data_IF_077817854353
#
_entry.id   IF_077817854353
#
_cell.length_a   1.000
_cell.length_b   1.000
_cell.length_c   1.000
_cell.angle_alpha   90.00
_cell.angle_beta   90.00
_cell.angle_gamma   90.00
#
_symmetry.space_group_name_H-M   'P 1'
#
loop_
_entity.id
_entity.type
_entity.pdbx_description
1 polymer ?
#
# COMPACT_ATOMS: atom_id res chain seq x y z
N UNK A 1 -17.50 -30.15 -49.89
CA UNK A 1 -16.49 -29.58 -50.15
C UNK A 1 -16.17 -28.49 -48.80
N UNK A 2 -15.03 -28.84 -48.32
CA UNK A 2 -14.70 -28.02 -46.94
C UNK A 2 -15.37 -26.54 -45.93
N UNK A 3 -15.37 -26.72 -45.16
CA UNK A 3 -15.06 -25.99 -44.62
C UNK A 3 -13.64 -25.02 -43.98
N UNK A 4 -14.01 -23.99 -44.03
CA UNK A 4 -12.13 -23.00 -43.53
C UNK A 4 -11.75 -23.88 -42.73
N UNK A 5 -10.42 -24.02 -42.09
CA UNK A 5 -9.50 -24.56 -41.00
C UNK A 5 -9.80 -23.50 -39.86
N UNK A 6 -9.91 -24.38 -39.10
CA UNK A 6 -9.97 -24.41 -37.00
C UNK A 6 -8.35 -23.96 -37.35
N UNK A 7 -8.18 -22.33 -36.61
CA UNK A 7 -7.16 -21.68 -36.43
C UNK A 7 -6.88 -22.97 -35.14
N UNK A 8 -5.74 -23.79 -34.48
CA UNK A 8 -5.41 -24.16 -33.42
C UNK A 8 -4.88 -23.13 -32.76
N UNK A 9 -4.93 -22.63 -31.29
CA UNK A 9 -4.96 -21.79 -30.09
C UNK A 9 -3.16 -22.05 -30.24
N UNK A 10 -2.22 -20.63 -30.90
CA UNK A 10 -0.83 -20.86 -30.68
C UNK A 10 -0.68 -20.58 -29.13
N UNK A 11 -0.29 -21.60 -28.97
CA UNK A 11 0.06 -21.87 -27.14
C UNK A 11 1.47 -20.91 -27.44
N UNK A 12 0.89 -19.91 -26.72
CA UNK A 12 2.20 -18.78 -26.52
C UNK A 12 3.28 -19.45 -25.17
N UNK A 13 4.80 -19.74 -25.44
CA UNK A 13 5.23 -20.56 -24.55
C UNK A 13 5.93 -19.07 -23.96
N UNK A 14 4.84 -18.57 -23.22
CA UNK A 14 5.38 -17.67 -21.72
C UNK A 14 6.41 -18.14 -21.19
N UNK A 15 7.44 -19.13 -21.07
CA UNK A 15 8.05 -19.71 -20.40
C UNK A 15 9.57 -19.98 -21.22
N UNK A 16 9.90 -19.52 -22.63
CA UNK A 16 11.25 -19.59 -23.43
C UNK A 16 12.09 -18.56 -22.45
N UNK A 17 11.39 -17.72 -21.82
CA UNK A 17 12.72 -16.45 -21.42
C UNK A 17 12.53 -16.37 -20.25
N UNK A 18 12.04 -17.57 -19.19
CA UNK A 18 12.18 -17.64 -18.14
C UNK A 18 13.51 -18.28 -17.77
N UNK A 19 14.84 -17.69 -17.04
CA UNK A 19 15.87 -17.93 -16.91
C UNK A 19 16.12 -19.19 -16.34
N UNK A 20 16.94 -20.06 -16.45
CA UNK A 20 17.16 -22.04 -16.31
C UNK A 20 17.19 -21.59 -14.17
N UNK A 21 17.90 -20.45 -13.92
CA UNK A 21 17.76 -20.15 -12.34
C UNK A 21 17.49 -18.50 -11.87
N UNK A 22 16.29 -18.47 -11.65
CA UNK A 22 15.83 -17.14 -10.90
C UNK A 22 15.90 -17.04 -9.46
N UNK A 23 16.78 -16.57 -8.92
CA UNK A 23 16.95 -16.42 -7.59
C UNK A 23 16.34 -15.05 -7.12
N UNK A 24 15.76 -15.60 -5.72
CA UNK A 24 14.48 -14.57 -5.29
C UNK A 24 15.29 -14.13 -3.97
N UNK A 25 15.93 -12.53 -4.18
CA UNK A 25 17.22 -12.28 -2.93
C UNK A 25 15.98 -11.86 -2.58
N UNK A 26 16.37 -11.74 -0.86
CA UNK A 26 15.86 -11.59 0.42
C UNK A 26 15.59 -10.54 0.78
N UNK A 27 16.56 -9.39 0.36
CA UNK A 27 16.82 -8.11 0.87
C UNK A 27 16.14 -7.41 1.78
N UNK A 28 16.70 -7.66 2.71
CA UNK A 28 16.55 -7.99 4.28
C UNK A 28 16.85 -6.56 5.39
N UNK A 29 17.74 -5.72 4.42
CA UNK A 29 18.07 -4.16 4.79
C UNK A 29 17.00 -3.10 4.63
N UNK A 30 16.35 -3.33 3.07
CA UNK A 30 15.01 -2.98 3.00
C UNK A 30 13.87 -2.84 3.30
N UNK A 31 13.84 -4.35 4.02
CA UNK A 31 13.11 -4.61 4.97
C UNK A 31 13.24 -3.84 6.13
N UNK A 32 14.26 -4.63 6.94
CA UNK A 32 14.46 -3.59 8.09
C UNK A 32 13.90 -1.91 8.02
N UNK A 33 14.25 -1.11 6.42
CA UNK A 33 14.00 0.07 6.91
C UNK A 33 12.51 0.41 6.88
N UNK A 34 11.52 -0.08 6.01
CA UNK A 34 10.45 -0.21 5.81
C UNK A 34 9.66 -0.53 7.17
N UNK A 35 10.31 -1.51 8.11
CA UNK A 35 9.37 -2.11 8.89
C UNK A 35 9.59 -0.50 10.10
N UNK A 36 10.78 -0.26 10.27
CA UNK A 36 11.02 0.45 10.78
C UNK A 36 10.55 1.76 10.77
N UNK A 37 10.15 2.55 9.55
CA UNK A 37 9.15 3.78 9.13
C UNK A 37 7.26 3.19 9.53
N UNK A 38 7.48 2.08 9.68
CA UNK A 38 5.83 1.55 9.36
C UNK A 38 5.77 1.91 11.06
N UNK A 39 6.66 1.21 11.89
CA UNK A 39 6.91 1.32 13.40
C UNK A 39 6.73 2.95 13.99
N UNK A 40 7.18 3.83 12.96
CA UNK A 40 6.91 5.10 13.10
C UNK A 40 6.01 6.20 13.33
N UNK A 41 5.52 5.53 11.94
CA UNK A 41 4.02 5.88 11.28
C UNK A 41 2.72 5.49 12.45
N UNK A 42 2.66 3.95 13.14
CA UNK A 42 2.20 3.37 14.05
C UNK A 42 2.32 4.29 14.76
N UNK A 43 3.28 4.70 15.38
CA UNK A 43 3.77 5.37 17.68
C UNK A 43 2.94 6.76 17.03
N UNK A 44 2.86 7.45 15.70
CA UNK A 44 2.23 8.97 15.28
C UNK A 44 0.84 9.04 15.01
N UNK A 45 0.34 7.53 15.28
CA UNK A 45 -0.91 7.65 14.17
C UNK A 45 -2.07 6.35 15.31
N UNK A 46 -2.60 7.19 16.30
CA UNK A 46 -3.49 6.63 17.07
C UNK A 46 -4.54 5.14 16.56
N UNK A 47 -5.08 5.90 15.32
CA UNK A 47 -5.87 5.06 15.17
C UNK A 47 -5.22 3.39 14.51
N UNK A 48 -4.20 4.17 13.81
CA UNK A 48 -3.49 2.71 12.82
C UNK A 48 -2.80 2.23 13.76
N UNK A 49 -2.27 2.66 15.03
CA UNK A 49 -1.69 1.93 15.94
C UNK A 49 -2.49 0.57 16.76
N UNK A 50 -3.72 1.47 17.17
CA UNK A 50 -4.60 0.54 17.33
C UNK A 50 -5.37 -1.13 16.48
N UNK A 51 -5.60 -0.49 15.49
CA UNK A 51 -5.64 -1.10 14.21
C UNK A 51 -4.73 -2.20 14.30
N UNK A 52 -3.35 -1.63 14.08
CA UNK A 52 -2.35 -2.95 13.88
C UNK A 52 -2.31 -3.62 15.20
N UNK A 53 -2.68 -3.47 16.21
CA UNK A 53 -2.49 -4.38 17.26
C UNK A 53 -3.77 -5.29 17.44
N UNK A 54 -4.93 -4.93 16.81
CA UNK A 54 -5.74 -5.93 16.66
C UNK A 54 -5.79 -6.81 15.69
N UNK A 55 -5.37 -6.24 14.56
CA UNK A 55 -4.81 -7.28 13.60
C UNK A 55 -3.65 -8.36 14.17
N UNK A 56 -2.86 -8.12 14.72
CA UNK A 56 -1.86 -8.82 15.30
C UNK A 56 -2.87 -10.20 16.39
N UNK A 57 -3.89 -9.41 17.43
CA UNK A 57 -4.38 -9.55 18.28
C UNK A 57 -5.48 -11.04 17.97
N UNK A 58 -6.51 -10.66 16.73
CA UNK A 58 -7.62 -10.94 16.58
C UNK A 58 -7.29 -12.29 14.95
N UNK A 59 -6.26 -11.50 14.49
CA UNK A 59 -6.39 -12.51 13.17
C UNK A 59 -4.80 -13.13 12.67
N UNK A 60 -3.90 -12.44 13.53
CA UNK A 60 -2.39 -13.14 13.58
C UNK A 60 -1.68 -12.65 12.70
N UNK A 61 -2.15 -11.32 11.94
CA UNK A 61 -1.66 -10.64 10.70
C UNK A 61 -0.72 -9.41 11.20
N UNK A 62 0.54 -9.02 10.95
CA UNK A 62 0.85 -7.98 10.65
C UNK A 62 0.37 -6.93 9.96
N UNK A 63 0.41 -5.57 10.35
CA UNK A 63 0.11 -4.56 9.59
C UNK A 63 1.05 -4.38 8.94
N UNK A 64 2.07 -4.35 8.58
CA UNK A 64 3.17 -4.53 7.23
C UNK A 64 2.96 -5.44 6.47
N UNK A 65 2.21 -6.43 6.26
CA UNK A 65 1.37 -7.47 5.42
C UNK A 65 0.31 -6.91 4.23
N UNK A 66 -0.33 -6.00 5.08
CA UNK A 66 -1.15 -5.19 4.29
C UNK A 66 -0.54 -3.50 3.81
N UNK A 67 0.19 -2.99 3.98
CA UNK A 67 0.41 -1.85 3.38
C UNK A 67 0.80 -2.19 1.87
N UNK A 68 -0.19 -1.29 1.28
CA UNK A 68 -0.48 -1.11 -0.18
C UNK A 68 0.95 -0.10 -0.62
N UNK A 69 0.68 1.35 0.18
CA UNK A 69 1.86 2.06 -0.26
C UNK A 69 2.10 3.25 1.09
N UNK A 70 2.88 3.96 1.51
CA UNK A 70 3.68 4.81 2.39
C UNK A 70 3.94 6.31 1.34
N UNK A 71 3.06 7.23 2.16
CA UNK A 71 3.38 8.90 1.55
C UNK A 71 4.23 9.06 2.34
N UNK A 72 5.42 9.74 1.48
CA UNK A 72 6.35 10.58 2.66
C UNK A 72 6.21 12.34 1.65
N UNK A 73 7.19 13.02 2.80
CA UNK A 73 7.08 14.57 2.34
C UNK A 73 8.54 14.10 1.39
N UNK A 74 8.59 15.17 0.52
CA UNK A 74 10.17 15.14 -0.46
C UNK A 74 11.50 15.54 0.32
N UNK A 75 11.47 15.75 1.87
CA UNK A 75 12.73 15.69 2.55
C UNK A 75 12.44 14.86 3.57
N UNK A 76 11.49 14.03 3.64
CA UNK A 76 12.07 12.68 4.57
C UNK A 76 13.06 12.20 4.54
N UNK A 77 14.07 12.26 5.46
CA UNK A 77 15.30 11.99 6.14
C UNK A 77 15.56 9.99 5.57
N UNK A 78 14.42 9.58 5.68
CA UNK A 78 14.55 7.69 5.21
C UNK A 78 15.07 8.15 3.69
N UNK A 79 14.25 8.64 2.81
CA UNK A 79 14.30 8.75 1.53
C UNK A 79 15.74 8.17 0.90
N UNK A 80 16.86 8.69 1.61
CA UNK A 80 18.15 8.28 1.32
C UNK A 80 18.60 7.21 1.79
N UNK A 81 17.85 6.15 2.99
CA UNK A 81 18.54 5.08 3.20
C UNK A 81 17.63 4.10 2.17
N UNK A 82 16.40 4.79 1.74
CA UNK A 82 15.04 3.80 1.04
C UNK A 82 16.03 3.43 -0.73
N UNK A 83 16.66 4.38 -1.06
CA UNK A 83 17.97 4.40 -2.23
C UNK A 83 18.65 3.85 -2.17
N UNK A 84 19.62 4.10 -1.04
CA UNK A 84 20.42 3.05 -0.91
C UNK A 84 20.29 1.68 -1.03
N UNK A 85 19.08 1.31 -0.58
CA UNK A 85 18.40 -0.27 -0.41
C UNK A 85 17.71 -0.33 -1.40
N UNK A 86 17.80 -0.10 -2.31
CA UNK A 86 17.59 -0.59 -3.90
C UNK A 86 16.44 -0.11 -4.24
N UNK A 87 15.54 0.86 -3.80
CA UNK A 87 14.44 1.51 -4.19
C UNK A 87 14.75 2.66 -5.31
N UNK A 88 14.10 2.69 -6.15
CA UNK A 88 14.29 3.24 -7.66
C UNK A 88 12.84 4.14 -7.80
N UNK A 89 12.76 5.11 -8.83
CA UNK A 89 11.47 5.56 -8.98
C UNK A 89 11.26 4.76 -10.26
N UNK A 90 9.46 4.66 -10.30
CA UNK A 90 8.81 3.81 -11.23
C UNK A 90 8.21 4.64 -11.89
N UNK A 91 9.01 4.61 -13.25
CA UNK A 91 8.45 5.06 -14.71
C UNK A 91 7.35 5.44 -14.85
N UNK A 92 6.52 6.41 -15.33
CA UNK A 92 5.04 6.79 -15.23
C UNK A 92 4.52 5.84 -14.01
N UNK A 93 5.04 5.96 -12.84
CA UNK A 93 4.12 5.14 -11.62
C UNK A 93 3.30 6.39 -10.93
N UNK A 94 3.34 7.94 -11.01
CA UNK A 94 2.85 9.11 -10.49
C UNK A 94 1.79 9.58 -11.71
N UNK A 95 0.36 8.89 -11.50
CA UNK A 95 -0.79 9.54 -12.69
C UNK A 95 -1.15 10.86 -11.90
N UNK A 96 -0.49 11.86 -11.22
CA UNK A 96 -0.84 13.10 -11.05
C UNK A 96 0.90 14.15 -10.65
N UNK A 97 0.63 14.97 -11.08
CA UNK A 97 2.09 16.08 -11.12
C UNK A 97 2.65 16.28 -10.17
N UNK A 98 3.90 16.11 -10.24
CA UNK A 98 4.49 16.80 -8.74
C UNK A 98 4.86 15.56 -7.62
N UNK A 99 4.23 14.34 -7.98
CA UNK A 99 4.30 12.55 -7.35
C UNK A 99 5.58 12.13 -7.86
N UNK A 100 6.24 11.65 -6.85
CA UNK A 100 6.99 10.94 -7.28
C UNK A 100 6.84 8.72 -6.62
N UNK A 101 7.04 8.21 -7.63
CA UNK A 101 6.88 6.80 -7.03
C UNK A 101 7.90 5.88 -6.99
N UNK A 102 8.33 5.17 -5.78
CA UNK A 102 9.29 4.55 -5.32
C UNK A 102 9.08 3.46 -4.96
N UNK A 103 9.53 2.06 -5.77
CA UNK A 103 9.49 0.72 -6.13
C UNK A 103 10.90 0.19 -5.75
N UNK A 104 10.53 -1.40 -5.27
CA UNK A 104 12.16 -1.91 -5.08
C UNK A 104 12.16 -3.09 -6.40
N UNK A 105 13.08 -3.11 -7.07
CA UNK A 105 13.34 -4.22 -8.68
C UNK A 105 13.37 -5.73 -8.12
N UNK A 106 13.47 -5.92 -6.68
CA UNK A 106 14.04 -7.41 -6.89
C UNK A 106 13.02 -8.13 -5.47
N UNK A 107 12.06 -6.98 -4.88
CA UNK A 107 10.96 -7.51 -3.95
C UNK A 107 9.73 -6.75 -3.85
N UNK A 108 9.07 -8.05 -3.07
CA UNK A 108 7.33 -7.27 -3.29
C UNK A 108 7.36 -6.27 -2.45
N UNK A 109 7.60 -5.13 -1.80
CA UNK A 109 7.08 -4.70 -0.56
C UNK A 109 6.41 -3.15 -1.29
N UNK A 110 6.03 -2.45 -0.02
CA UNK A 110 5.04 -1.47 -0.53
C UNK A 110 5.37 -0.08 -1.41
N UNK A 111 4.84 0.17 -2.36
CA UNK A 111 5.19 1.72 -2.80
C UNK A 111 5.67 2.84 -1.98
N UNK A 112 6.90 3.26 -2.44
CA UNK A 112 6.64 4.37 -1.61
C UNK A 112 6.53 6.00 -2.83
N UNK A 113 5.17 6.55 -2.21
CA UNK A 113 4.86 7.67 -3.02
C UNK A 113 5.34 8.89 -2.10
N UNK A 114 6.32 9.89 -2.79
CA UNK A 114 6.53 11.07 -2.45
C UNK A 114 5.96 12.35 -3.23
N UNK A 115 5.14 12.89 -2.11
CA UNK A 115 3.81 13.54 -2.50
C UNK A 115 4.21 14.97 -1.63
N UNK A 116 4.31 16.20 -2.14
CA UNK A 116 4.67 17.52 -1.46
C UNK A 116 3.55 18.10 -0.64
N UNK A 117 2.32 17.20 -0.48
CA UNK A 117 1.39 18.13 0.02
C UNK A 117 1.34 17.33 1.23
N UNK A 118 1.71 16.20 1.47
CA UNK A 118 2.29 15.47 2.62
C UNK A 118 3.20 15.94 3.75
N UNK A 119 2.56 16.05 4.78
CA UNK A 119 3.32 16.97 6.18
C UNK A 119 3.98 15.79 6.94
N UNK A 120 3.60 14.36 7.08
CA UNK A 120 3.57 13.56 7.70
C UNK A 120 3.67 12.74 7.35
N UNK A 121 4.55 11.55 7.67
CA UNK A 121 4.61 10.21 7.17
C UNK A 121 2.96 9.12 7.44
N UNK A 122 2.35 8.84 6.46
CA UNK A 122 1.43 8.37 6.50
C UNK A 122 1.20 6.98 5.89
N UNK A 123 0.48 5.66 6.58
CA UNK A 123 0.85 4.35 5.76
C UNK A 123 -1.09 4.14 5.05
N UNK A 124 -1.14 3.54 4.33
CA UNK A 124 -2.53 2.97 2.99
C UNK A 124 -2.52 1.63 3.21
N UNK A 125 -3.85 1.18 3.45
CA UNK A 125 -3.29 -0.45 3.70
C UNK A 125 -4.86 -0.75 2.36
N UNK A 126 -4.42 -1.76 1.99
CA UNK A 126 -5.45 -2.54 1.23
C UNK A 126 -6.41 -2.69 1.90
N UNK A 127 -8.40 -2.61 1.24
CA UNK A 127 -9.33 -3.03 1.77
C UNK A 127 -9.92 -3.63 0.73
N UNK A 128 -10.70 -4.46 0.66
CA UNK A 128 -12.42 -5.04 0.22
C UNK A 128 -13.20 -4.09 -0.31
N UNK A 129 -13.34 -3.43 0.91
CA UNK A 129 -14.40 -2.51 0.58
C UNK A 129 -14.13 -1.22 1.64
N UNK A 130 -13.64 -0.06 1.19
CA UNK A 130 -13.72 0.97 2.11
C UNK A 130 -14.81 1.52 3.31
N UNK A 131 -15.55 1.25 2.06
CA UNK A 131 -17.27 1.17 3.26
C UNK A 131 -17.58 0.81 3.93
N UNK A 132 -17.44 -0.92 3.89
CA UNK A 132 -17.76 -1.86 5.20
C UNK A 132 -16.61 -1.70 6.15
N UNK A 133 -15.34 -1.38 5.98
CA UNK A 133 -13.98 -1.35 6.90
C UNK A 133 -14.65 0.02 7.67
N UNK A 134 -14.85 0.98 6.84
CA UNK A 134 -15.15 2.30 7.95
C UNK A 134 -16.68 2.08 8.69
N UNK A 135 -17.69 0.95 8.24
CA UNK A 135 -18.71 1.07 9.09
C UNK A 135 -18.71 0.07 9.92
N UNK A 136 -17.44 -1.02 10.05
CA UNK A 136 -17.54 -2.13 11.34
C UNK A 136 -17.01 -1.33 12.14
N UNK A 137 -15.53 -0.15 11.59
CA UNK A 137 -14.98 0.69 12.77
C UNK A 137 -15.84 1.50 13.67
N UNK A 138 -17.17 2.27 12.70
CA UNK A 138 -17.72 3.38 13.35
C UNK A 138 -17.50 4.82 12.92
N UNK A 139 -16.77 4.63 12.00
CA UNK A 139 -16.07 5.93 11.54
C UNK A 139 -16.63 6.75 9.41
N UNK A 140 -17.50 5.52 9.65
CA UNK A 140 -18.06 5.99 7.99
C UNK A 140 -18.33 7.46 7.99
N UNK A 141 -19.25 7.85 9.34
CA UNK A 141 -20.17 9.34 9.05
C UNK A 141 -19.21 10.26 8.97
N UNK A 142 -18.17 10.10 9.38
CA UNK A 142 -16.78 11.22 9.60
C UNK A 142 -15.93 10.94 8.84
N UNK A 143 -16.02 10.32 7.40
CA UNK A 143 -14.84 10.51 6.53
C UNK A 143 -15.63 10.24 4.78
N UNK A 144 -14.57 10.98 4.43
CA UNK A 144 -15.23 11.34 2.81
C UNK A 144 -14.86 10.12 1.97
N UNK A 145 -15.32 9.22 1.28
CA UNK A 145 -14.51 8.20 0.75
C UNK A 145 -14.32 8.99 -0.78
N UNK A 146 -13.18 8.70 -1.53
CA UNK A 146 -12.76 9.54 -2.55
C UNK A 146 -13.29 8.42 -3.73
N UNK A 147 -14.14 8.66 -4.76
CA UNK A 147 -14.40 7.56 -5.96
C UNK A 147 -15.79 7.12 -5.44
N UNK A 148 -16.35 7.29 -7.01
CA UNK A 148 -17.73 6.54 -7.05
C UNK A 148 -17.63 5.41 -6.78
N UNK A 149 -18.76 4.92 -6.47
CA UNK A 149 -19.06 3.56 -5.79
C UNK A 149 -18.95 2.66 -7.30
N UNK A 150 -18.34 1.27 -6.94
CA UNK A 150 -17.64 0.58 -8.09
C UNK A 150 -16.68 1.15 -8.73
N UNK A 151 -15.80 2.32 -8.18
CA UNK A 151 -14.56 2.74 -8.94
C UNK A 151 -13.43 1.77 -9.22
N UNK A 152 -12.35 1.85 -9.88
CA UNK A 152 -10.75 1.13 -9.69
C UNK A 152 -10.27 1.33 -8.84
N UNK A 153 -10.74 2.48 -8.29
CA UNK A 153 -9.84 3.30 -7.05
C UNK A 153 -11.04 3.83 -6.16
N UNK A 154 -10.90 3.74 -4.88
CA UNK A 154 -11.47 3.95 -3.36
C UNK A 154 -10.55 4.59 -2.90
N UNK A 155 -10.53 5.39 -2.49
CA UNK A 155 -9.80 5.42 -0.95
C UNK A 155 -10.56 6.57 0.02
N UNK A 156 -9.86 6.71 1.59
CA UNK A 156 -10.46 7.43 2.17
C UNK A 156 -9.59 7.79 3.44
N UNK A 157 -9.08 9.53 3.67
CA UNK A 157 -7.92 9.37 4.83
C UNK A 157 -8.87 9.49 5.80
N UNK A 158 -8.00 8.66 6.98
CA UNK A 158 -8.07 9.02 8.10
C UNK A 158 -7.30 10.05 8.93
N UNK A 159 -7.40 11.05 9.48
CA UNK A 159 -7.48 11.84 10.60
C UNK A 159 -7.21 11.61 11.90
N UNK A 160 -5.90 11.48 12.69
CA UNK A 160 -6.11 11.61 14.03
C UNK A 160 -7.48 12.49 14.91
N UNK A 161 -7.73 13.11 13.98
CA UNK A 161 -9.03 14.13 14.42
C UNK A 161 -10.19 13.21 14.64
N UNK A 162 -10.75 12.35 14.08
CA UNK A 162 -11.71 11.12 13.79
C UNK A 162 -12.09 10.30 15.26
N UNK A 163 -11.85 10.74 16.27
CA UNK A 163 -12.34 10.25 17.94
C UNK A 163 -13.30 11.15 18.26
N UNK A 164 -14.95 10.34 18.46
CA UNK A 164 -15.71 10.94 18.94
C UNK A 164 -15.74 9.81 20.70
N UNK A 165 -15.50 10.25 21.05
CA UNK A 165 -16.11 10.21 23.22
C UNK A 165 -17.43 9.14 22.58
N UNK A 166 -17.09 7.74 23.54
CA UNK A 166 -18.01 6.92 23.92
C UNK A 166 -19.07 8.17 24.57
N UNK A 167 -19.86 9.41 24.10
CA UNK A 167 -20.97 9.66 25.32
C UNK A 167 -21.91 7.98 25.19
N UNK A 168 -22.26 7.15 25.99
CA UNK A 168 -23.28 6.30 26.38
C UNK A 168 -23.32 6.42 27.23
N UNK A 169 -24.75 7.18 27.78
CA UNK A 169 -25.11 7.59 28.97
C UNK A 169 -26.07 6.28 28.94
N UNK A 170 -25.96 5.55 30.01
CA UNK A 170 -27.46 5.09 30.82
C UNK A 170 -26.78 5.02 32.27
#
# INVERSE_FOLDING_TARGET
MNLPGHLAPQESDQLSYAPDHFEWPRCPEADIVLKNLTISILQNHQFAGRLAERMKNETSTRFFDWLDHVRLPPDHPVLAELQQHGFIEEIGGADEKDKTVLWHPHAEFPRILIDPQTKNPAAAIHVESVEDFLRVRGILSNTTIEGAPGSSLRQTHIDEGANHGTSGGR
#
